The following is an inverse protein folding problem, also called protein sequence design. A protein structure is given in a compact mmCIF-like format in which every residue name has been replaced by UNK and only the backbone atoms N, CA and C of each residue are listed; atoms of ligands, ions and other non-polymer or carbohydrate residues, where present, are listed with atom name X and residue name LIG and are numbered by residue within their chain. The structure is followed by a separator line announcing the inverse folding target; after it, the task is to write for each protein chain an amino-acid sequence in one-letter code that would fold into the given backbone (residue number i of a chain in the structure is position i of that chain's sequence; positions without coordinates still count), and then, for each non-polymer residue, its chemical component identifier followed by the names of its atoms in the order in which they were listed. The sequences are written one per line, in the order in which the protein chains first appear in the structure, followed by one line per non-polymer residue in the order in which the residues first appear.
data_IF_270863433869
#
_entry.id   IF_270863433869
#
_cell.length_a   1.000
_cell.length_b   1.000
_cell.length_c   1.000
_cell.angle_alpha   90.00
_cell.angle_beta   90.00
_cell.angle_gamma   90.00
#
_symmetry.space_group_name_H-M   'P 1'
#
loop_
_entity.id
_entity.type
_entity.pdbx_description
1 polymer ?
#
# COMPACT_ATOMS: atom_id res chain seq x y z
N UNK A 1 0.22 -18.93 -40.68
CA UNK A 1 -0.39 -17.53 -40.38
C UNK A 1 0.24 -16.38 -39.18
N UNK A 2 1.08 -15.96 -39.54
CA UNK A 2 2.32 -15.45 -38.33
C UNK A 2 1.39 -14.14 -37.85
N UNK A 3 1.06 -14.32 -36.37
CA UNK A 3 0.29 -13.18 -36.09
C UNK A 3 1.75 -12.02 -35.21
N UNK A 4 2.30 -11.08 -36.24
CA UNK A 4 2.65 -10.07 -35.84
C UNK A 4 1.61 -9.49 -34.44
N UNK A 5 2.26 -9.80 -33.57
CA UNK A 5 2.14 -8.84 -31.98
C UNK A 5 2.37 -7.91 -32.67
N UNK A 6 1.60 -6.86 -32.56
CA UNK A 6 1.60 -5.18 -32.59
C UNK A 6 2.32 -4.59 -31.35
N UNK A 7 3.41 -4.35 -31.17
CA UNK A 7 4.26 -3.85 -29.98
C UNK A 7 3.56 -2.67 -30.17
N UNK A 8 2.63 -2.33 -28.89
CA UNK A 8 2.19 -0.84 -28.65
C UNK A 8 3.20 -0.32 -28.34
N UNK A 9 3.94 0.39 -28.49
CA UNK A 9 4.61 1.70 -28.74
C UNK A 9 4.19 2.03 -27.08
N UNK A 10 4.69 1.17 -26.19
CA UNK A 10 4.40 1.67 -24.25
C UNK A 10 5.12 2.87 -24.25
N UNK A 11 5.24 3.99 -23.55
CA UNK A 11 5.68 4.83 -22.64
C UNK A 11 6.52 4.21 -21.61
N UNK A 12 6.60 3.04 -21.84
CA UNK A 12 7.29 2.19 -20.26
C UNK A 12 8.27 2.49 -20.87
N UNK A 13 9.29 2.88 -19.68
CA UNK A 13 10.96 2.53 -19.73
C UNK A 13 11.34 1.67 -19.82
N UNK A 14 12.40 1.02 -20.40
CA UNK A 14 12.97 -0.50 -20.63
C UNK A 14 14.55 -0.57 -20.02
N UNK A 15 15.04 0.69 -19.76
CA UNK A 15 16.77 0.99 -19.24
C UNK A 15 16.42 2.12 -18.27
N UNK A 16 17.62 1.89 -17.36
CA UNK A 16 17.83 2.90 -16.61
C UNK A 16 17.92 4.42 -16.63
N UNK A 17 18.52 4.73 -17.56
CA UNK A 17 18.32 5.65 -18.20
C UNK A 17 16.83 6.33 -18.67
N UNK A 18 15.79 6.02 -19.43
CA UNK A 18 14.88 5.97 -19.80
C UNK A 18 14.20 6.18 -18.48
N UNK A 19 14.42 5.36 -17.50
CA UNK A 19 13.43 5.09 -16.14
C UNK A 19 13.86 6.33 -15.40
N UNK A 20 14.97 7.09 -15.56
CA UNK A 20 15.27 8.37 -15.04
C UNK A 20 14.94 9.34 -15.59
N UNK A 21 14.78 9.62 -16.62
CA UNK A 21 14.30 10.56 -17.57
C UNK A 21 12.71 11.17 -17.58
N UNK A 22 12.57 9.50 -17.69
CA UNK A 22 10.71 9.11 -17.47
C UNK A 22 10.25 9.88 -16.03
N UNK A 23 10.82 9.80 -15.21
CA UNK A 23 10.86 10.06 -13.74
C UNK A 23 10.80 11.61 -13.33
N UNK A 24 11.73 12.15 -13.90
CA UNK A 24 11.97 13.58 -13.78
C UNK A 24 10.76 14.16 -14.40
N UNK A 25 10.80 14.04 -16.01
CA UNK A 25 9.69 14.27 -16.28
C UNK A 25 8.16 14.46 -15.70
N UNK A 26 7.91 12.88 -15.32
CA UNK A 26 6.54 13.15 -14.26
C UNK A 26 6.67 13.74 -13.09
N UNK A 27 7.76 14.43 -12.43
CA UNK A 27 8.15 14.85 -11.13
C UNK A 27 7.55 16.28 -11.38
N UNK A 28 7.37 16.52 -12.35
CA UNK A 28 7.62 18.36 -13.04
C UNK A 28 5.84 18.33 -13.61
N UNK A 29 5.11 17.05 -13.29
CA UNK A 29 3.64 17.47 -13.93
C UNK A 29 3.21 17.56 -12.53
N UNK A 30 1.53 18.47 -12.82
CA UNK A 30 0.68 18.80 -11.79
C UNK A 30 0.19 17.65 -11.85
N UNK A 31 -0.23 16.60 -12.82
CA UNK A 31 -1.01 15.59 -12.75
C UNK A 31 -0.38 14.25 -12.21
N UNK A 32 0.74 14.24 -11.33
CA UNK A 32 0.91 12.97 -10.74
C UNK A 32 0.62 13.34 -9.17
N UNK A 33 0.46 12.69 -8.05
CA UNK A 33 0.05 12.99 -6.81
C UNK A 33 1.26 14.12 -5.88
N UNK A 34 1.05 14.98 -5.21
CA UNK A 34 1.61 15.98 -4.59
C UNK A 34 2.99 15.35 -4.08
N UNK A 35 2.80 14.20 -3.12
CA UNK A 35 3.96 13.41 -2.94
C UNK A 35 5.13 13.22 -3.52
N UNK A 36 4.65 13.49 -5.04
CA UNK A 36 5.99 12.59 -5.95
C UNK A 36 6.30 14.01 -6.89
N UNK A 37 5.36 15.41 -6.51
CA UNK A 37 5.79 16.42 -7.27
C UNK A 37 7.37 17.41 -6.41
N UNK A 38 8.43 17.28 -7.83
CA UNK A 38 9.40 17.68 -8.08
C UNK A 38 10.59 16.52 -7.12
N UNK A 39 10.07 15.50 -6.85
CA UNK A 39 10.86 14.37 -6.48
C UNK A 39 11.09 13.04 -7.25
N UNK A 40 12.01 13.54 -8.44
CA UNK A 40 12.12 12.33 -9.14
C UNK A 40 12.63 10.92 -9.30
N UNK A 41 13.26 11.38 -7.60
CA UNK A 41 13.77 9.55 -7.37
C UNK A 41 12.16 9.17 -6.68
N UNK A 42 11.64 9.12 -5.85
CA UNK A 42 10.46 9.02 -5.50
C UNK A 42 9.39 7.96 -6.74
N UNK A 43 9.31 9.10 -7.89
CA UNK A 43 8.59 8.58 -8.86
C UNK A 43 9.29 7.44 -9.04
N UNK A 44 11.02 7.66 -9.53
CA UNK A 44 11.30 6.17 -9.70
C UNK A 44 11.06 4.86 -8.97
N UNK A 45 11.26 5.00 -8.18
CA UNK A 45 10.99 3.68 -6.94
C UNK A 45 9.61 3.36 -7.14
N UNK A 46 8.52 4.65 -6.78
CA UNK A 46 7.44 3.97 -7.32
C UNK A 46 6.96 3.15 -7.79
N UNK A 47 7.61 3.81 -8.99
CA UNK A 47 7.31 2.69 -10.40
C UNK A 47 7.97 2.10 -10.57
N UNK A 48 8.96 1.68 -10.34
CA UNK A 48 9.91 0.46 -10.00
C UNK A 48 8.86 -0.74 -9.46
N UNK A 49 8.54 -0.34 -8.26
CA UNK A 49 7.32 -1.00 -7.27
C UNK A 49 6.25 -1.76 -8.08
N UNK A 50 5.70 -0.74 -8.53
CA UNK A 50 4.58 -1.11 -9.37
C UNK A 50 4.69 -1.93 -10.39
N UNK A 51 5.58 -1.93 -11.22
CA UNK A 51 6.17 -2.82 -12.09
C UNK A 51 6.73 -4.26 -11.58
N UNK A 52 7.23 -4.43 -10.61
CA UNK A 52 7.35 -5.72 -10.11
C UNK A 52 6.10 -6.21 -9.54
N UNK A 53 4.95 -5.51 -9.25
CA UNK A 53 3.67 -5.90 -9.03
C UNK A 53 2.82 -5.62 -10.06
N UNK A 54 3.26 -5.93 -11.39
CA UNK A 54 1.96 -5.65 -12.42
C UNK A 54 1.84 -4.31 -12.60
N UNK A 55 1.69 -3.53 -12.07
CA UNK A 55 0.74 -2.30 -12.31
C UNK A 55 2.17 -1.53 -13.54
N UNK A 56 1.06 -0.48 -14.05
CA UNK A 56 1.54 0.39 -15.22
C UNK A 56 2.28 1.79 -14.42
N UNK A 57 2.97 2.02 -14.72
CA UNK A 57 3.92 3.59 -13.90
C UNK A 57 2.79 4.33 -13.65
N UNK A 58 2.07 4.88 -14.55
CA UNK A 58 1.05 5.80 -13.52
C UNK A 58 -0.45 4.79 -12.78
N UNK A 59 -0.38 3.94 -12.92
CA UNK A 59 -1.44 3.53 -11.86
C UNK A 59 -0.51 2.71 -10.62
N UNK A 60 1.15 3.01 -10.69
CA UNK A 60 1.85 2.89 -9.80
C UNK A 60 1.95 4.14 -8.82
N UNK A 61 2.24 5.31 -9.29
CA UNK A 61 1.78 6.62 -9.18
C UNK A 61 0.48 7.11 -7.81
N UNK A 62 -0.52 6.59 -8.80
CA UNK A 62 -1.88 6.90 -8.00
C UNK A 62 -2.21 5.93 -7.02
N UNK A 63 -1.38 4.58 -6.93
CA UNK A 63 -2.04 3.61 -6.40
C UNK A 63 -0.72 3.65 -4.59
N UNK A 64 0.04 3.89 -5.10
CA UNK A 64 0.98 3.35 -3.89
C UNK A 64 1.56 4.68 -3.11
N UNK A 65 1.63 4.74 -1.92
CA UNK A 65 1.82 5.71 -0.94
C UNK A 65 3.26 5.54 0.10
N UNK A 66 3.87 6.05 0.29
CA UNK A 66 4.42 6.21 1.46
C UNK A 66 3.86 6.10 3.30
N UNK A 67 3.13 5.17 3.63
CA UNK A 67 2.67 5.48 4.85
C UNK A 67 3.62 4.76 5.88
N UNK A 68 4.01 5.97 7.16
CA UNK A 68 4.85 5.48 8.29
C UNK A 68 6.15 4.85 7.63
N UNK A 69 6.95 5.39 6.86
CA UNK A 69 7.88 4.99 6.30
C UNK A 69 7.76 3.14 5.33
N UNK A 70 6.32 3.08 5.20
CA UNK A 70 6.25 1.71 5.00
C UNK A 70 5.50 2.30 3.39
N UNK A 71 5.67 1.04 2.46
CA UNK A 71 5.21 1.69 1.16
C UNK A 71 3.67 0.67 1.08
N UNK A 72 3.10 1.23 0.70
CA UNK A 72 1.55 0.73 1.06
C UNK A 72 0.55 1.07 -0.54
N UNK A 73 -0.55 0.09 -0.36
CA UNK A 73 -1.38 0.23 -1.42
C UNK A 73 -2.70 0.53 -1.27
N UNK A 74 -3.80 1.40 -2.00
CA UNK A 74 -4.81 1.62 -2.04
C UNK A 74 -5.65 0.37 -1.61
N UNK A 75 -6.26 -0.24 -0.85
CA UNK A 75 -7.15 -1.07 -0.82
C UNK A 75 -8.27 -1.73 -1.87
N UNK A 76 -8.71 -0.45 -2.95
CA UNK A 76 -9.21 -0.69 -3.90
C UNK A 76 -8.45 -1.56 -5.18
N UNK A 77 -6.87 -1.22 -5.60
CA UNK A 77 -6.01 -1.28 -6.00
C UNK A 77 -5.38 -2.90 -5.79
N UNK A 78 -5.19 -3.07 -4.69
CA UNK A 78 -4.79 -4.34 -3.92
C UNK A 78 -6.22 -5.08 -4.65
N UNK A 79 -7.24 -4.96 -4.01
CA UNK A 79 -8.46 -6.04 -4.89
C UNK A 79 -8.45 -6.00 -6.25
N UNK A 80 -8.20 -4.88 -7.29
CA UNK A 80 -7.82 -5.11 -8.35
C UNK A 80 -6.85 -6.14 -8.90
N UNK A 81 -5.54 -6.18 -8.07
CA UNK A 81 -4.80 -6.91 -8.59
C UNK A 81 -5.20 -8.68 -8.32
N UNK A 82 -5.49 -8.82 -7.13
CA UNK A 82 -6.20 -10.16 -6.60
C UNK A 82 -7.58 -10.43 -7.44
N UNK A 83 -8.25 -9.72 -8.42
CA UNK A 83 -9.36 -10.18 -9.05
C UNK A 83 -8.24 -10.32 -10.61
N UNK A 84 -7.89 -9.96 -10.64
CA UNK A 84 -6.67 -9.79 -12.11
C UNK A 84 -5.96 -11.22 -12.09
N UNK A 85 -5.97 -11.77 -10.83
CA UNK A 85 -4.94 -13.10 -11.05
C UNK A 85 -5.56 -14.08 -11.08
N UNK A 86 -5.85 -15.10 -12.46
CA UNK A 86 -6.19 -15.99 -12.95
C UNK A 86 -6.30 -17.33 -11.44
N UNK A 87 -5.85 -17.43 -10.54
CA UNK A 87 -5.99 -18.20 -9.44
C UNK A 87 -7.59 -17.30 -8.76
N UNK A 88 -7.92 -16.34 -8.75
CA UNK A 88 -9.23 -16.00 -8.19
C UNK A 88 -10.44 -16.51 -8.71
N UNK A 89 -11.23 -17.01 -7.96
CA UNK A 89 -12.82 -17.46 -8.73
C UNK A 89 -13.63 -16.33 -8.09
N UNK A 90 -13.24 -16.13 -7.66
CA UNK A 90 -14.32 -14.62 -6.86
C UNK A 90 -13.91 -13.61 -5.22
N UNK A 91 -14.40 -12.50 -5.44
CA UNK A 91 -13.86 -11.82 -3.83
C UNK A 91 -15.66 -11.21 -3.63
N UNK A 92 -16.38 -11.71 -2.71
CA UNK A 92 -17.80 -11.49 -1.79
C UNK A 92 -17.62 -10.48 -0.85
N UNK A 93 -17.99 -9.37 -0.64
CA UNK A 93 -17.73 -8.26 0.46
C UNK A 93 -19.44 -7.80 1.05
N UNK A 94 -19.89 -8.59 2.21
CA UNK A 94 -21.03 -7.42 2.44
C UNK A 94 -20.90 -7.56 4.14
N UNK A 95 -21.98 -6.64 4.41
CA UNK A 95 -21.89 -6.39 6.09
C UNK A 95 -23.12 -7.28 6.77
N UNK A 96 -22.84 -7.96 7.70
CA UNK A 96 -23.78 -8.80 8.61
C UNK A 96 -23.88 -8.21 10.26
N UNK A 97 -24.64 -7.26 10.09
CA UNK A 97 -25.06 -6.82 11.27
C UNK A 97 -23.84 -5.75 11.08
N UNK A 98 -23.11 -5.41 12.24
CA UNK A 98 -21.71 -5.05 12.70
C UNK A 98 -20.78 -5.43 12.34
N UNK A 99 -20.67 -6.57 11.33
CA UNK A 99 -19.40 -7.09 11.25
C UNK A 99 -19.31 -6.96 10.06
N UNK A 100 -18.42 -6.12 9.00
CA UNK A 100 -17.79 -6.85 7.65
C UNK A 100 -17.47 -7.98 7.07
N UNK A 101 -17.46 -8.58 6.26
CA UNK A 101 -17.12 -9.92 5.78
C UNK A 101 -16.33 -9.85 4.52
N UNK A 102 -15.49 -10.18 4.08
CA UNK A 102 -15.07 -10.65 2.92
C UNK A 102 -14.53 -12.24 2.65
N UNK A 103 -15.04 -12.82 1.58
CA UNK A 103 -15.13 -14.11 1.48
C UNK A 103 -14.09 -13.88 0.12
N UNK A 104 -12.77 -14.67 -0.09
CA UNK A 104 -12.20 -14.65 -1.02
C UNK A 104 -12.40 -16.02 -1.62
N UNK A 105 -12.48 -16.64 -2.90
CA UNK A 105 -12.33 -18.03 -3.42
C UNK A 105 -11.24 -18.02 -4.32
N UNK A 106 -10.00 -19.25 -3.93
CA UNK A 106 -8.89 -19.42 -4.74
C UNK A 106 -8.80 -20.33 -5.25
N UNK A 107 -8.49 -20.52 -6.39
CA UNK A 107 -8.21 -21.84 -7.39
C UNK A 107 -6.57 -22.01 -6.57
N UNK A 108 -6.93 -23.19 -6.63
CA UNK A 108 -5.13 -24.40 -6.89
C UNK A 108 -4.81 -25.11 -7.55
N UNK A 109 -3.40 -25.87 -7.60
CA UNK A 109 -3.56 -26.60 -8.72
C UNK A 109 -4.09 -28.21 -8.95
N UNK A 110 -4.33 -28.69 -9.58
CA UNK A 110 -5.56 -29.68 -9.67
C UNK A 110 -6.74 -29.25 -9.72
N UNK A 111 -7.87 -28.05 -9.16
CA UNK A 111 -9.05 -28.06 -9.37
C UNK A 111 -9.43 -27.44 -8.25
N UNK A 112 -8.50 -27.79 -7.04
CA UNK A 112 -8.93 -27.46 -5.53
C UNK A 112 -9.33 -26.20 -5.37
N UNK A 113 -10.28 -25.94 -4.54
CA UNK A 113 -10.51 -24.48 -4.23
C UNK A 113 -11.12 -24.06 -2.79
N UNK A 114 -10.01 -23.38 -2.55
CA UNK A 114 -9.83 -22.86 -1.10
C UNK A 114 -10.93 -21.34 -1.11
N UNK A 115 -11.77 -21.70 0.53
CA UNK A 115 -12.72 -20.12 0.61
C UNK A 115 -11.84 -19.71 1.75
N UNK A 116 -11.54 -18.07 1.10
CA UNK A 116 -11.06 -17.70 2.90
C UNK A 116 -11.75 -16.98 2.96
N UNK A 117 -12.39 -17.11 4.16
CA UNK A 117 -13.33 -15.88 4.64
C UNK A 117 -12.53 -15.13 5.92
N UNK A 118 -12.75 -13.84 6.12
CA UNK A 118 -12.46 -13.06 7.09
C UNK A 118 -13.50 -12.14 7.53
N UNK A 119 -13.27 -11.90 8.97
CA UNK A 119 -14.41 -10.82 9.54
C UNK A 119 -13.90 -9.64 10.36
N UNK A 120 -14.05 -8.34 10.20
CA UNK A 120 -13.90 -7.78 10.93
C UNK A 120 -15.06 -6.77 11.70
N UNK A 121 -15.23 -6.65 12.85
CA UNK A 121 -16.43 -6.55 13.74
C UNK A 121 -16.24 -4.54 14.48
N UNK A 122 -17.08 -4.04 14.62
CA UNK A 122 -17.30 -2.95 15.31
C UNK A 122 -16.78 -2.82 16.73
N UNK A 123 -16.81 -4.55 17.65
CA UNK A 123 -15.73 -4.79 18.44
C UNK A 123 -14.59 -4.96 18.87
N UNK A 124 -14.08 -5.31 17.35
CA UNK A 124 -12.70 -5.73 16.91
C UNK A 124 -11.89 -4.32 16.56
N UNK A 125 -13.07 -3.55 16.14
CA UNK A 125 -12.35 -2.01 15.57
C UNK A 125 -12.18 -0.82 17.17
N UNK A 126 -13.47 -1.38 18.04
CA UNK A 126 -12.80 -0.57 19.56
C UNK A 126 -11.84 -1.53 19.90
N UNK A 127 -11.62 -2.60 20.22
CA UNK A 127 -10.12 -3.44 20.65
C UNK A 127 -8.83 -2.65 19.89
N UNK A 128 -9.07 -2.66 18.73
CA UNK A 128 -8.11 -2.09 18.22
C UNK A 128 -7.91 -0.32 18.10
N UNK A 129 -8.68 0.14 19.39
CA UNK A 129 -8.70 1.14 19.60
C UNK A 129 -8.86 2.64 17.98
N UNK A 130 -9.56 1.83 17.09
CA UNK A 130 -10.28 2.52 15.75
C UNK A 130 -11.70 3.29 15.55
N UNK A 131 -12.26 1.96 16.45
CA UNK A 131 -13.61 3.12 16.15
C UNK A 131 -13.84 4.54 16.95
N UNK A 132 -14.41 5.15 15.90
CA UNK A 132 -14.77 6.86 16.20
C UNK A 132 -13.14 7.71 16.34
N UNK A 133 -12.28 6.90 16.13
CA UNK A 133 -11.13 7.77 15.58
C UNK A 133 -11.28 9.06 14.31
N UNK A 134 -10.50 10.15 14.61
CA UNK A 134 -10.96 11.14 13.69
C UNK A 134 -10.09 10.83 12.50
N UNK A 135 -11.10 11.24 11.24
CA UNK A 135 -11.10 11.00 9.68
C UNK A 135 -12.16 9.86 9.22
N UNK A 136 -11.70 9.24 8.43
CA UNK A 136 -12.31 8.18 7.90
C UNK A 136 -13.55 6.94 9.01
N UNK A 137 -12.39 6.53 9.81
CA UNK A 137 -13.48 6.11 10.78
C UNK A 137 -14.84 6.05 11.21
N UNK A 138 -14.65 7.86 11.67
CA UNK A 138 -15.56 8.78 11.80
C UNK A 138 -16.65 8.93 10.85
N UNK A 139 -16.26 9.34 9.52
CA UNK A 139 -16.96 9.51 8.37
C UNK A 139 -17.54 8.52 7.68
N UNK A 140 -17.10 7.62 7.66
CA UNK A 140 -17.07 6.05 6.94
C UNK A 140 -16.67 4.72 7.64
N UNK A 141 -17.34 4.72 8.81
CA UNK A 141 -16.92 3.74 9.71
C UNK A 141 -17.17 2.09 9.08
N UNK A 142 -18.72 1.65 8.50
CA UNK A 142 -18.74 0.73 7.58
C UNK A 142 -17.67 0.42 6.52
N UNK A 143 -17.59 1.49 5.79
CA UNK A 143 -16.22 1.27 4.61
C UNK A 143 -14.92 0.55 5.38
N UNK A 144 -14.61 1.36 6.59
CA UNK A 144 -13.25 1.06 7.30
C UNK A 144 -13.19 -0.12 7.69
N UNK A 145 -14.94 -1.03 8.38
CA UNK A 145 -14.66 -2.25 8.72
C UNK A 145 -14.51 -3.21 7.41
N UNK A 146 -15.08 -2.88 6.39
CA UNK A 146 -14.82 -3.68 5.16
C UNK A 146 -13.55 -3.49 4.31
N UNK A 147 -12.99 -2.05 4.71
CA UNK A 147 -11.38 -2.17 4.02
C UNK A 147 -10.48 -3.52 5.12
N UNK A 148 -10.86 -3.41 6.53
CA UNK A 148 -10.01 -4.41 7.37
C UNK A 148 -10.28 -5.58 6.92
N UNK A 149 -11.23 -6.38 7.01
CA UNK A 149 -11.85 -7.51 6.49
C UNK A 149 -11.32 -7.91 5.33
N UNK A 150 -11.30 -6.76 4.09
CA UNK A 150 -10.46 -7.64 2.90
C UNK A 150 -9.26 -7.41 2.83
N UNK A 151 -8.72 -6.46 3.86
CA UNK A 151 -7.12 -6.72 3.64
C UNK A 151 -6.80 -8.11 4.20
N UNK A 152 -7.50 -7.91 5.38
CA UNK A 152 -7.27 -9.50 6.31
C UNK A 152 -7.17 -10.88 5.29
N UNK A 153 -8.48 -10.92 3.96
CA UNK A 153 -8.90 -11.75 3.38
C UNK A 153 -7.86 -12.20 2.27
N UNK A 154 -7.34 -11.15 1.91
CA UNK A 154 -6.14 -10.46 0.98
C UNK A 154 -4.94 -11.21 0.98
N UNK A 155 -4.61 -10.58 2.50
CA UNK A 155 -3.36 -10.78 2.80
C UNK A 155 -2.73 -12.69 3.42
N UNK A 156 -4.24 -13.14 3.78
CA UNK A 156 -3.89 -14.51 3.86
C UNK A 156 -4.25 -15.60 2.59
N UNK A 157 -5.21 -14.75 1.67
CA UNK A 157 -5.36 -15.29 0.73
C UNK A 157 -4.37 -15.71 -0.69
N UNK A 158 -3.77 -13.96 -0.93
CA UNK A 158 -3.36 -14.14 -1.78
C UNK A 158 -2.04 -13.13 -1.19
N UNK A 159 -0.91 -13.99 -0.46
CA UNK A 159 0.13 -13.47 0.28
C UNK A 159 1.45 -13.21 -1.25
N UNK A 160 1.36 -14.36 -2.24
CA UNK A 160 1.85 -14.10 -3.09
C UNK A 160 1.61 -13.06 -4.32
N UNK A 161 0.73 -12.81 -4.63
CA UNK A 161 0.24 -11.27 -5.42
C UNK A 161 0.87 -10.16 -4.96
N UNK A 162 0.44 -9.88 -3.75
CA UNK A 162 0.53 -8.91 -2.95
C UNK A 162 2.13 -8.56 -2.18
N UNK A 163 3.21 -9.95 -1.98
CA UNK A 163 4.37 -9.56 -1.58
C UNK A 163 4.62 -8.71 -0.44
N UNK A 164 3.86 -9.02 0.21
CA UNK A 164 4.14 -8.30 2.19
C UNK A 164 3.48 -7.02 1.49
N UNK A 165 2.82 -6.55 0.82
CA UNK A 165 2.07 -5.22 1.02
C UNK A 165 0.86 -5.26 1.89
N UNK A 166 0.48 -3.97 2.50
CA UNK A 166 -0.13 -3.92 2.95
C UNK A 166 -0.83 -2.57 2.38
N UNK A 167 -2.51 -2.55 2.74
CA UNK A 167 -3.29 -1.59 2.15
C UNK A 167 -3.02 -0.15 3.30
N UNK A 168 -3.36 0.95 2.23
CA UNK A 168 -2.84 2.32 2.89
C UNK A 168 -3.55 2.65 3.90
N UNK A 169 -5.07 2.31 3.89
CA UNK A 169 -5.75 2.14 5.47
C UNK A 169 -5.41 1.17 6.07
N UNK A 170 -5.17 0.34 5.98
CA UNK A 170 -3.98 -0.67 7.27
C UNK A 170 -3.10 0.21 8.18
N UNK A 171 -2.18 0.76 7.14
CA UNK A 171 -1.02 1.54 7.41
C UNK A 171 -1.25 2.83 7.82
N UNK A 172 -2.02 3.44 7.52
CA UNK A 172 -2.42 4.75 8.54
C UNK A 172 -3.00 4.55 9.92
N UNK A 173 -3.41 2.71 10.16
CA UNK A 173 -3.78 2.44 11.47
C UNK A 173 -2.97 2.51 12.37
N UNK A 174 -1.79 2.05 11.84
CA UNK A 174 -0.72 1.30 12.52
C UNK A 174 0.27 2.73 13.28
N UNK A 175 0.64 2.21 14.58
CA UNK A 175 1.25 3.43 14.78
C UNK A 175 2.92 3.77 14.04
N UNK A 176 2.98 5.50 13.78
CA UNK A 176 4.27 5.78 13.00
C UNK A 176 5.59 5.61 14.13
N UNK A 177 6.02 5.04 13.48
CA UNK A 177 7.44 4.66 13.91
C UNK A 177 8.07 5.84 15.30
N UNK A 178 8.53 5.20 16.46
CA UNK A 178 9.08 6.40 16.87
C UNK A 178 10.12 7.04 16.01
N UNK A 179 10.54 8.16 16.42
CA UNK A 179 11.81 8.95 15.68
C UNK A 179 12.82 8.56 16.81
N UNK A 180 13.69 8.41 15.90
CA UNK A 180 14.68 8.30 16.54
C UNK A 180 15.02 9.01 17.54
N UNK A 181 15.33 9.01 18.87
CA UNK A 181 15.78 9.87 19.35
C UNK A 181 17.06 10.38 19.33
N UNK A 182 16.54 11.63 18.88
CA UNK A 182 18.25 12.38 19.23
C UNK A 182 18.78 12.15 20.55
N UNK A 183 20.10 11.72 20.55
CA UNK A 183 21.16 11.71 21.56
C UNK A 183 21.06 13.01 21.67
N UNK A 184 20.48 13.70 23.34
CA UNK A 184 20.54 15.29 23.72
C UNK A 184 21.99 15.62 24.12
N UNK A 185 22.60 16.27 23.51
CA UNK A 185 23.97 16.78 23.52
C UNK A 185 24.27 16.54 24.93
N UNK A 186 25.43 15.72 25.21
CA UNK A 186 25.96 15.48 26.53
C UNK A 186 26.10 17.13 27.17
N UNK A 187 25.58 17.28 28.62
CA UNK A 187 25.41 18.33 29.22
C UNK A 187 27.52 18.45 29.59
N UNK A 188 27.45 20.32 28.64
CA UNK A 188 28.73 20.80 28.63
C UNK A 188 29.44 20.71 30.04
N UNK A 189 29.70 19.69 30.57
CA UNK A 189 30.99 20.10 32.12
C UNK A 189 31.44 21.20 32.04
N UNK A 190 31.66 21.65 32.90
CA UNK A 190 32.80 22.83 33.17
C UNK A 190 33.79 23.34 32.55
N UNK A 191 34.10 23.74 31.86
CA UNK A 191 34.90 24.33 30.65
C UNK A 191 36.35 24.04 31.66
N UNK A 192 37.29 23.79 31.24
CA UNK A 192 38.80 23.34 32.37
C UNK A 192 39.51 24.97 33.39
N UNK A 193 39.04 26.15 32.25
CA UNK A 193 38.93 26.96 32.98
C UNK A 193 38.57 27.69 34.13
N UNK A 194 37.14 26.84 34.49
CA UNK A 194 36.40 27.57 35.69
C UNK A 194 36.67 26.37 37.02
N UNK A 195 37.91 25.85 36.56
CA UNK A 195 38.39 24.68 37.70
C UNK A 195 40.06 25.39 38.71
N UNK A 196 40.43 26.41 38.00
CA UNK A 196 41.64 26.55 38.45
C UNK A 196 41.49 28.37 38.55
N UNK A 197 40.70 28.62 39.40
CA UNK A 197 39.84 29.65 40.35
C UNK A 197 39.91 29.19 41.81
#
# INVERSE_FOLDING_TARGET
MSNAVTTRNSLVPTTLSEAMQFSDVLSKSIMVPREYQGKPANVLVAVQWGMELGLAPMQALQNIAVINGKPSIYGDALLAMVRADHRCRGVKEYLDGETAVCLITRSHNAGEVEEIERKFSVDDAKRAGLWGKQGPWKQYPQRMLQMRARSLAIRDGFPDVIKGLISVEEAQDMPSPMKPVQPQPAPSGPTIAERAM
#
